data_IF_469892999725
#
_entry.id   IF_469892999725
#
_cell.length_a   1.000
_cell.length_b   1.000
_cell.length_c   1.000
_cell.angle_alpha   90.00
_cell.angle_beta   90.00
_cell.angle_gamma   90.00
#
_symmetry.space_group_name_H-M   'P 1'
#
loop_
_entity.id
_entity.type
_entity.pdbx_description
1 polymer ?
#
# COMPACT_ATOMS: atom_id res chain seq x y z
N UNK A 1 -31.47 12.10 -17.56
CA UNK A 1 -29.45 11.57 -17.61
C UNK A 1 -29.21 11.01 -16.23
N UNK A 2 -29.11 9.82 -16.19
CA UNK A 2 -28.93 8.61 -15.51
C UNK A 2 -27.27 8.48 -15.90
N UNK A 3 -26.13 9.74 -14.51
CA UNK A 3 -25.00 9.25 -14.75
C UNK A 3 -24.54 7.95 -13.86
N UNK A 4 -24.07 7.21 -15.02
CA UNK A 4 -23.23 5.99 -14.67
C UNK A 4 -22.10 6.30 -14.19
N UNK A 5 -22.74 5.26 -12.23
CA UNK A 5 -21.58 5.76 -11.38
C UNK A 5 -20.68 4.74 -12.21
N UNK A 6 -19.66 5.07 -12.54
CA UNK A 6 -18.49 4.10 -13.27
C UNK A 6 -18.03 3.05 -12.17
N UNK A 7 -18.43 1.87 -12.12
CA UNK A 7 -18.51 0.72 -11.29
C UNK A 7 -16.70 0.91 -10.83
N UNK A 8 -16.46 1.26 -9.62
CA UNK A 8 -15.42 1.28 -8.35
C UNK A 8 -15.01 -0.55 -8.43
N UNK A 9 -14.07 -0.56 -8.81
CA UNK A 9 -13.12 -2.20 -8.69
C UNK A 9 -12.44 -2.45 -7.57
N UNK A 10 -12.05 -3.35 -6.50
CA UNK A 10 -11.11 -3.19 -5.26
C UNK A 10 -9.90 -2.88 -5.66
N UNK A 11 -9.63 -3.43 -6.69
CA UNK A 11 -8.11 -2.76 -7.06
C UNK A 11 -7.86 -1.81 -7.29
N UNK A 12 -9.12 -0.85 -7.51
CA UNK A 12 -8.78 0.44 -8.04
C UNK A 12 -8.89 1.09 -6.60
N UNK A 13 -9.56 0.94 -5.42
CA UNK A 13 -9.50 1.77 -4.09
C UNK A 13 -8.16 0.70 -3.75
N UNK A 14 -7.88 -0.38 -3.48
CA UNK A 14 -6.15 -0.40 -3.02
C UNK A 14 -4.99 0.22 -4.00
N UNK A 15 -5.19 0.03 -5.18
CA UNK A 15 -4.12 1.29 -6.27
C UNK A 15 -4.01 2.99 -5.60
N UNK A 16 -5.65 3.27 -5.12
CA UNK A 16 -5.37 4.81 -4.01
C UNK A 16 -4.61 4.37 -3.13
N UNK A 17 -4.55 3.45 -2.51
CA UNK A 17 -4.13 3.29 -1.37
C UNK A 17 -2.49 3.57 -1.21
N UNK A 18 -2.33 2.25 -2.26
CA UNK A 18 -0.99 2.09 -2.63
C UNK A 18 -0.09 3.33 -3.27
N UNK A 19 -0.97 4.10 -3.85
CA UNK A 19 -0.27 5.25 -4.37
C UNK A 19 0.17 6.39 -3.06
N UNK A 20 -0.84 6.54 -2.06
CA UNK A 20 -1.00 7.25 -0.87
C UNK A 20 0.58 6.69 -0.46
N UNK A 21 0.29 5.40 0.00
CA UNK A 21 1.09 4.44 0.83
C UNK A 21 1.79 4.11 0.28
N UNK A 22 2.64 3.77 -0.56
CA UNK A 22 3.54 2.89 -1.44
C UNK A 22 4.08 1.25 -0.62
N UNK A 23 3.91 0.02 -0.39
CA UNK A 23 4.01 -1.32 -0.03
C UNK A 23 5.79 -1.28 -0.11
N UNK A 24 6.69 -0.25 -0.61
CA UNK A 24 8.31 -0.54 -0.19
C UNK A 24 8.25 0.62 0.95
N UNK A 25 7.10 0.93 1.26
CA UNK A 25 7.42 2.09 2.82
C UNK A 25 7.34 1.47 4.21
N UNK A 26 6.81 0.08 3.79
CA UNK A 26 6.63 -0.84 4.89
C UNK A 26 8.24 -1.31 5.78
N UNK A 27 7.97 -1.43 7.07
CA UNK A 27 9.21 -2.01 7.64
C UNK A 27 9.66 -3.08 7.17
N UNK A 28 10.87 -4.08 7.32
CA UNK A 28 11.65 -5.47 6.70
C UNK A 28 10.81 -6.22 7.30
N UNK A 29 10.28 -6.16 8.87
CA UNK A 29 9.54 -7.13 9.84
C UNK A 29 7.66 -7.38 8.86
N UNK A 30 7.14 -6.44 8.48
CA UNK A 30 6.00 -6.06 8.33
C UNK A 30 5.33 -6.81 7.31
N UNK A 31 4.04 -6.99 7.25
CA UNK A 31 3.24 -7.79 5.77
C UNK A 31 2.02 -7.12 5.49
N UNK A 32 2.33 -5.72 5.28
CA UNK A 32 1.15 -4.84 4.73
C UNK A 32 1.12 -5.14 3.53
N UNK A 33 -0.64 -4.56 2.83
CA UNK A 33 -0.97 -4.82 1.51
C UNK A 33 -1.98 -5.57 1.65
N UNK A 34 -2.20 -6.39 0.37
CA UNK A 34 -3.14 -7.62 0.87
C UNK A 34 -3.41 -8.75 0.92
N UNK A 35 -4.33 -8.89 2.00
CA UNK A 35 -4.21 -9.88 3.27
C UNK A 35 -4.74 -11.20 2.17
N UNK A 36 -6.25 -10.97 1.82
CA UNK A 36 -7.02 -11.75 1.33
C UNK A 36 -7.55 -11.72 0.43
N UNK A 37 -8.09 -12.70 -0.24
CA UNK A 37 -9.26 -12.38 -1.77
C UNK A 37 -8.71 -11.80 -2.85
N UNK A 38 -10.21 -11.63 -3.67
CA UNK A 38 -9.61 -11.27 -5.20
C UNK A 38 -9.71 -9.60 -5.25
N UNK A 39 -9.21 -9.05 -6.41
CA UNK A 39 -9.10 -7.78 -6.34
C UNK A 39 -10.16 -7.34 -7.48
N UNK A 40 -10.20 -8.32 -8.54
CA UNK A 40 -10.60 -8.17 -9.94
C UNK A 40 -12.60 -7.64 -9.44
N UNK A 41 -13.16 -8.01 -8.51
CA UNK A 41 -14.89 -7.69 -8.25
C UNK A 41 -15.22 -6.38 -7.86
N UNK A 42 -16.11 -5.96 -8.23
CA UNK A 42 -16.63 -4.42 -7.90
C UNK A 42 -16.57 -4.74 -6.85
N UNK A 43 -16.27 -3.43 -5.87
CA UNK A 43 -16.14 -2.86 -4.46
C UNK A 43 -18.13 -2.59 -4.10
N UNK A 44 -18.63 -3.49 -3.58
CA UNK A 44 -19.80 -2.47 -3.22
C UNK A 44 -19.68 -2.36 -1.54
N UNK A 45 -18.85 -1.88 -1.02
CA UNK A 45 -18.83 -0.86 0.27
C UNK A 45 -17.17 -0.88 0.86
N UNK A 46 -16.64 -0.63 1.37
CA UNK A 46 -15.43 -1.06 2.26
C UNK A 46 -15.93 -0.95 3.67
N UNK A 47 -15.38 -1.46 4.86
CA UNK A 47 -15.47 -1.23 6.14
C UNK A 47 -13.97 -0.72 6.49
N UNK A 48 -13.88 0.26 7.30
CA UNK A 48 -12.49 0.70 7.83
C UNK A 48 -12.06 0.18 9.71
N UNK A 49 -11.21 -0.55 9.56
CA UNK A 49 -10.93 -1.03 11.10
C UNK A 49 -9.89 -0.91 11.39
N UNK A 50 -9.30 -0.55 12.57
CA UNK A 50 -7.90 -0.99 13.22
C UNK A 50 -7.27 -2.32 13.05
N UNK A 51 -8.27 -3.51 13.98
CA UNK A 51 -8.02 -4.57 14.00
C UNK A 51 -9.29 -5.35 13.13
N UNK A 52 -8.44 -6.64 12.33
CA UNK A 52 -9.92 -7.46 11.80
C UNK A 52 -9.90 -8.36 12.96
N UNK A 53 -11.10 -8.51 13.38
CA UNK A 53 -12.04 -9.38 14.37
C UNK A 53 -13.09 -10.01 13.19
N UNK A 54 -13.70 -11.25 13.83
CA UNK A 54 -14.80 -11.89 13.31
C UNK A 54 -15.76 -10.81 13.37
N UNK A 55 -16.17 -10.15 14.78
CA UNK A 55 -17.10 -9.28 14.63
C UNK A 55 -17.20 -8.36 13.08
N UNK A 56 -15.82 -8.09 13.13
CA UNK A 56 -15.43 -6.52 11.85
C UNK A 56 -16.21 -7.38 10.51
N UNK A 57 -15.68 -8.45 10.60
CA UNK A 57 -15.75 -9.27 9.20
C UNK A 57 -17.55 -10.07 9.36
N UNK A 58 -18.37 -10.22 10.52
CA UNK A 58 -19.56 -10.02 10.40
C UNK A 58 -20.67 -8.93 10.23
N UNK A 59 -19.73 -8.00 10.73
CA UNK A 59 -20.51 -6.24 10.22
C UNK A 59 -20.05 -6.45 8.72
N UNK A 60 -19.10 -6.38 7.99
CA UNK A 60 -18.98 -6.34 6.89
C UNK A 60 -20.02 -7.30 5.96
N UNK A 61 -20.34 -8.65 6.21
CA UNK A 61 -21.37 -9.41 5.82
C UNK A 61 -22.91 -8.75 5.83
N UNK A 62 -22.77 -8.41 7.19
CA UNK A 62 -24.10 -7.76 7.49
C UNK A 62 -24.54 -6.30 6.57
N UNK A 63 -23.69 -5.27 6.08
CA UNK A 63 -23.50 -4.35 5.72
C UNK A 63 -23.22 -4.96 3.42
N UNK A 64 -23.03 -5.96 3.31
CA UNK A 64 -22.83 -6.55 2.45
C UNK A 64 -21.76 -5.60 1.63
N UNK A 65 -20.80 -5.47 2.54
CA UNK A 65 -19.48 -4.80 2.25
C UNK A 65 -18.54 -5.86 1.59
N UNK A 66 -17.89 -5.86 0.49
CA UNK A 66 -16.86 -7.15 0.15
C UNK A 66 -15.62 -6.85 0.30
N UNK A 67 -14.77 -5.15 1.03
CA UNK A 67 -13.59 -4.77 0.76
C UNK A 67 -13.77 -4.56 2.28
N UNK A 68 -12.56 -4.83 3.40
CA UNK A 68 -11.98 -4.60 4.87
C UNK A 68 -10.76 -4.04 4.48
N UNK A 69 -10.80 -2.57 5.00
CA UNK A 69 -9.44 -2.03 4.96
C UNK A 69 -8.84 -1.92 6.37
N UNK A 70 -7.94 -2.29 6.86
CA UNK A 70 -7.48 -2.57 8.15
C UNK A 70 -6.22 -1.45 8.12
N UNK A 71 -5.95 -1.17 9.43
CA UNK A 71 -4.35 -1.17 9.75
C UNK A 71 -3.19 -1.89 10.28
N UNK A 72 -3.94 -2.76 10.87
CA UNK A 72 -3.24 -4.22 11.34
C UNK A 72 -3.14 -4.99 10.61
N UNK A 73 -2.55 -5.74 10.52
CA UNK A 73 -2.59 -6.96 9.24
C UNK A 73 -3.40 -8.32 10.46
N UNK A 74 -4.30 -8.51 9.41
CA UNK A 74 -4.68 -10.13 10.09
C UNK A 74 -3.88 -10.73 10.13
N UNK A 75 -3.19 -11.24 9.17
CA UNK A 75 -1.96 -12.45 8.85
C UNK A 75 -0.94 -11.91 8.95
N UNK A 76 0.12 -11.55 10.10
CA UNK A 76 1.42 -10.98 10.07
C UNK A 76 2.74 -12.24 10.25
N UNK A 77 1.97 -13.52 10.53
CA UNK A 77 2.83 -14.50 10.00
C UNK A 77 2.19 -15.39 9.21
N UNK A 78 3.10 -16.17 8.26
CA UNK A 78 2.64 -17.33 7.50
C UNK A 78 2.28 -18.49 8.20
N UNK A 79 0.82 -18.99 7.61
CA UNK A 79 0.18 -19.78 7.72
C UNK A 79 0.64 -21.23 6.95
N UNK A 80 0.79 -22.26 8.25
CA UNK A 80 0.95 -23.46 7.00
C UNK A 80 -0.02 -24.33 6.86
N UNK A 81 -1.25 -23.91 7.38
CA UNK A 81 -2.66 -24.53 7.35
C UNK A 81 -3.77 -23.66 8.06
N UNK A 82 -5.01 -23.35 7.45
CA UNK A 82 -5.97 -22.80 7.65
C UNK A 82 -7.16 -23.62 7.90
N UNK A 83 -6.89 -24.00 9.28
CA UNK A 83 -8.32 -24.77 9.83
C UNK A 83 -9.53 -24.47 10.98
N UNK A 84 -9.24 -23.14 10.80
CA UNK A 84 -10.35 -22.24 11.97
C UNK A 84 -9.55 -22.65 13.39
N UNK A 85 -8.45 -23.04 13.81
CA UNK A 85 -8.04 -23.15 14.77
C UNK A 85 -8.01 -21.65 15.98
N UNK A 86 -7.76 -20.63 15.34
CA UNK A 86 -7.80 -19.62 16.06
C UNK A 86 -8.40 -18.17 15.49
N UNK A 87 -8.46 -17.44 16.34
CA UNK A 87 -9.55 -16.37 15.48
C UNK A 87 -9.11 -15.67 14.32
N UNK A 88 -7.39 -15.45 14.15
CA UNK A 88 -6.90 -15.30 12.80
C UNK A 88 -7.65 -16.02 11.87
N UNK A 89 -7.32 -17.65 11.91
CA UNK A 89 -7.99 -18.98 11.03
C UNK A 89 -9.32 -18.65 10.52
N UNK A 90 -10.25 -18.17 11.77
CA UNK A 90 -11.48 -17.86 11.70
C UNK A 90 -12.25 -16.78 10.64
N UNK A 91 -11.14 -15.68 11.04
CA UNK A 91 -11.08 -14.52 9.91
C UNK A 91 -11.36 -14.95 8.96
N UNK A 92 -9.94 -15.64 8.08
CA UNK A 92 -9.75 -15.81 7.05
C UNK A 92 -10.92 -16.66 5.99
N UNK A 93 -11.61 -17.72 7.30
CA UNK A 93 -12.17 -18.65 6.43
C UNK A 93 -13.90 -17.89 6.14
N UNK A 94 -14.10 -16.83 6.76
CA UNK A 94 -14.93 -16.43 6.78
C UNK A 94 -15.31 -15.78 5.75
N UNK A 95 -13.82 -14.88 5.69
CA UNK A 95 -13.57 -13.67 4.88
C UNK A 95 -14.12 -14.53 2.86
N UNK A 96 -13.17 -15.37 3.11
CA UNK A 96 -12.81 -16.32 1.68
C UNK A 96 -14.46 -16.83 1.54
N UNK A 97 -15.51 -17.37 2.32
CA UNK A 97 -16.51 -17.89 2.36
C UNK A 97 -17.47 -16.48 1.96
N UNK A 98 -17.11 -15.55 1.97
CA UNK A 98 -18.20 -13.53 1.54
C UNK A 98 -17.48 -13.27 0.25
N UNK A 99 -16.17 -13.74 -0.19
CA UNK A 99 -15.64 -13.11 -1.19
C UNK A 99 -15.19 -11.37 -0.80
N UNK A 100 -15.03 -11.35 0.38
CA UNK A 100 -14.64 -10.33 1.34
C UNK A 100 -13.37 -10.65 1.10
N UNK A 101 -12.46 -9.29 0.29
CA UNK A 101 -10.69 -8.95 0.42
C UNK A 101 -10.93 -7.87 1.90
N UNK A 102 -9.39 -8.11 2.38
CA UNK A 102 -8.83 -7.71 3.14
C UNK A 102 -7.69 -7.00 2.84
N UNK A 103 -7.41 -5.94 2.78
CA UNK A 103 -5.94 -4.95 3.03
C UNK A 103 -5.66 -3.96 4.15
N UNK A 104 -4.49 -4.27 4.12
CA UNK A 104 -4.12 -3.87 5.09
C UNK A 104 -2.71 -2.95 5.15
N UNK A 105 -2.96 -1.58 5.85
CA UNK A 105 -2.28 0.08 5.46
C UNK A 105 -1.70 -0.11 6.86
N UNK A 106 -0.69 -0.43 7.04
CA UNK A 106 0.15 -0.82 8.43
C UNK A 106 1.63 0.33 8.50
N UNK A 107 2.76 -0.35 8.52
CA UNK A 107 3.74 0.38 8.41
C UNK A 107 4.39 1.53 7.19
N UNK A 108 3.73 0.98 6.31
CA UNK A 108 3.73 2.05 4.89
C UNK A 108 2.68 3.16 4.90
N UNK A 109 1.73 2.73 5.72
CA UNK A 109 0.80 4.27 5.99
C UNK A 109 1.49 5.27 7.38
N UNK A 110 2.20 4.21 7.65
CA UNK A 110 3.15 5.71 9.17
C UNK A 110 4.12 5.98 8.24
N UNK A 111 5.03 5.67 7.82
CA UNK A 111 5.43 5.60 7.17
C UNK A 111 6.30 6.99 5.94
N UNK A 112 4.56 6.89 5.04
CA UNK A 112 4.06 7.61 4.53
C UNK A 112 4.06 9.21 5.03
N UNK A 113 3.99 10.21 3.25
CA UNK A 113 4.49 11.19 3.87
C UNK A 113 2.49 12.03 3.64
N UNK A 114 2.70 12.58 4.97
CA UNK A 114 1.12 12.54 5.06
C UNK A 114 0.19 11.87 5.63
N UNK A 115 0.58 10.82 5.78
CA UNK A 115 -0.01 9.17 6.73
C UNK A 115 -0.05 9.52 8.54
N UNK A 116 -0.37 8.49 9.33
CA UNK A 116 -0.91 8.19 10.43
C UNK A 116 -0.16 9.28 11.35
N UNK A 117 1.36 9.25 11.27
CA UNK A 117 2.11 10.17 12.10
C UNK A 117 2.07 11.64 11.68
N UNK A 118 2.16 12.02 10.54
CA UNK A 118 1.50 13.58 10.34
C UNK A 118 0.35 14.00 10.79
N UNK A 119 -0.76 12.97 10.62
CA UNK A 119 -1.89 13.17 11.16
C UNK A 119 -2.02 13.29 12.83
N UNK A 120 -1.23 12.44 13.49
CA UNK A 120 -1.47 12.48 14.64
C UNK A 120 -0.55 13.94 15.39
N UNK A 121 0.03 14.29 14.63
CA UNK A 121 1.18 15.46 14.81
C UNK A 121 0.28 16.62 14.65
N UNK A 122 -0.34 16.98 13.22
CA UNK A 122 -1.18 17.76 13.22
C UNK A 122 -2.30 17.95 14.13
N UNK A 123 -2.89 16.80 14.41
CA UNK A 123 -4.28 16.91 15.88
C UNK A 123 -3.48 17.62 17.26
N UNK A 124 -1.91 17.37 17.66
CA UNK A 124 -1.50 17.55 18.72
C UNK A 124 -0.96 18.80 18.84
N UNK A 125 -1.21 19.77 17.51
CA UNK A 125 -0.60 21.22 17.16
C UNK A 125 0.81 21.16 16.76
N UNK A 126 1.43 20.13 16.28
CA UNK A 126 3.07 20.25 16.13
C UNK A 126 2.93 21.03 14.75
N UNK A 127 4.23 21.84 14.86
CA UNK A 127 4.28 22.68 13.52
C UNK A 127 5.92 22.08 13.20
N UNK A 128 6.54 22.57 12.06
CA UNK A 128 7.60 22.03 11.13
C UNK A 128 7.89 21.06 11.29
N UNK A 129 7.10 20.35 10.83
CA UNK A 129 7.15 18.34 11.32
C UNK A 129 8.15 17.99 10.07
N UNK A 130 8.66 17.19 10.62
CA UNK A 130 10.15 16.70 10.03
C UNK A 130 10.34 14.97 10.17
N UNK A 131 10.71 14.11 9.18
CA UNK A 131 11.19 12.67 9.51
C UNK A 131 12.43 12.79 10.40
N UNK A 132 12.11 11.98 11.91
CA UNK A 132 12.86 12.06 12.64
C UNK A 132 14.67 10.97 12.26
N UNK A 133 14.07 10.06 11.88
CA UNK A 133 14.68 9.00 11.66
C UNK A 133 14.83 8.54 9.98
N UNK A 134 15.43 9.94 9.10
CA UNK A 134 14.54 9.30 7.22
C UNK A 134 15.91 8.27 7.41
N UNK A 135 14.83 7.25 6.66
CA UNK A 135 15.94 5.80 5.63
C UNK A 135 16.63 6.48 5.07
N UNK A 136 18.33 5.83 5.40
CA UNK A 136 19.19 6.31 4.63
C UNK A 136 19.15 4.84 3.59
N UNK A 137 19.69 5.37 2.21
CA UNK A 137 19.86 3.90 1.24
C UNK A 137 18.82 3.85 0.58
N UNK A 138 17.39 4.32 0.39
CA UNK A 138 16.51 3.96 -0.42
C UNK A 138 16.62 4.47 -1.54
N UNK A 139 17.32 3.40 -2.37
CA UNK A 139 17.18 4.08 -4.03
C UNK A 139 16.25 3.79 -5.30
N UNK A 140 15.75 4.49 -5.34
CA UNK A 140 15.00 3.84 -6.55
C UNK A 140 15.76 3.74 -7.88
N UNK A 141 15.60 2.30 -8.39
CA UNK A 141 15.66 2.27 -9.77
C UNK A 141 14.96 2.94 -10.89
N UNK A 142 15.30 3.56 -11.28
CA UNK A 142 14.70 4.28 -13.10
C UNK A 142 15.16 3.44 -14.27
N UNK A 143 14.56 2.94 -14.74
CA UNK A 143 14.56 2.25 -15.75
C UNK A 143 13.31 3.21 -17.27
N UNK A 144 14.00 3.33 -18.31
CA UNK A 144 13.37 3.92 -19.23
C UNK A 144 13.67 3.31 -20.67
N UNK A 145 13.01 2.99 -21.73
CA UNK A 145 13.41 2.67 -22.94
C UNK A 145 13.35 4.15 -23.86
N UNK A 146 14.88 4.47 -24.96
CA UNK A 146 14.60 5.52 -25.58
C UNK A 146 15.48 4.81 -27.23
N UNK A 147 15.04 5.28 -28.20
CA UNK A 147 15.80 5.31 -28.77
C UNK A 147 17.20 5.44 -28.55
N UNK A 148 18.20 4.56 -29.56
CA UNK A 148 19.79 5.11 -29.36
C UNK A 148 20.34 6.58 -28.96
N UNK A 149 19.89 6.90 -30.35
CA UNK A 149 20.16 8.04 -30.86
C UNK A 149 20.00 9.39 -29.61
N UNK A 150 18.92 8.95 -28.96
CA UNK A 150 18.57 9.81 -27.89
C UNK A 150 18.88 9.61 -26.50
N UNK A 151 19.55 8.39 -26.31
CA UNK A 151 19.69 7.78 -25.02
C UNK A 151 20.93 9.36 -24.11
N UNK A 152 22.00 9.87 -24.64
CA UNK A 152 22.79 10.80 -23.96
C UNK A 152 21.86 12.06 -23.33
N UNK A 153 20.79 12.26 -24.28
CA UNK A 153 20.05 13.71 -24.20
C UNK A 153 19.18 13.13 -22.76
N UNK A 154 18.20 11.93 -23.26
CA UNK A 154 17.67 11.85 -21.98
C UNK A 154 18.30 11.58 -20.77
N UNK A 155 19.53 10.46 -20.57
CA UNK A 155 20.43 10.55 -19.45
C UNK A 155 20.52 12.00 -18.79
N UNK A 156 21.08 13.05 -19.52
CA UNK A 156 21.64 14.38 -18.85
C UNK A 156 20.40 14.70 -18.33
N UNK A 157 18.86 14.92 -19.13
CA UNK A 157 17.81 15.73 -18.65
C UNK A 157 17.46 14.93 -17.29
N UNK A 158 17.78 13.71 -17.23
CA UNK A 158 17.62 12.87 -15.69
C UNK A 158 18.39 12.95 -14.56
N UNK A 159 19.57 13.76 -14.99
CA UNK A 159 20.85 13.99 -14.49
C UNK A 159 20.40 15.48 -14.00
N UNK A 160 19.83 15.97 -14.76
CA UNK A 160 19.77 17.56 -14.45
C UNK A 160 18.57 17.86 -13.40
N UNK A 161 17.16 17.43 -13.39
CA UNK A 161 16.26 16.63 -13.21
C UNK A 161 16.10 16.32 -11.45
N UNK A 162 17.79 15.33 -11.07
CA UNK A 162 18.91 14.99 -9.89
C UNK A 162 18.26 13.70 -9.53
N UNK A 163 18.52 12.61 -10.32
CA UNK A 163 18.74 11.70 -10.69
C UNK A 163 20.29 10.73 -10.84
N UNK A 164 20.44 9.82 -9.99
CA UNK A 164 21.82 9.67 -10.25
C UNK A 164 22.80 9.95 -8.94
N UNK A 165 22.15 10.94 -7.93
CA UNK A 165 23.14 11.29 -6.88
C UNK A 165 22.85 9.88 -5.87
N UNK A 166 24.03 9.00 -5.81
CA UNK A 166 24.49 8.09 -4.70
C UNK A 166 25.61 8.56 -3.57
N UNK A 167 25.51 8.79 -2.94
CA UNK A 167 26.87 9.18 -1.78
C UNK A 167 27.26 10.19 -2.77
N UNK A 168 28.86 10.28 -2.70
CA UNK A 168 29.29 11.59 -2.91
C UNK A 168 29.32 11.33 -4.61
N UNK A 169 28.55 10.26 -5.54
CA UNK A 169 28.82 11.02 -6.48
C UNK A 169 27.70 11.32 -7.41
N UNK A 170 27.21 11.76 -8.58
CA UNK A 170 26.11 12.41 -9.30
C UNK A 170 26.37 11.87 -10.49
N UNK A 171 25.24 12.02 -11.19
CA UNK A 171 24.65 11.34 -12.82
C UNK A 171 24.71 9.93 -12.56
N UNK A 172 25.13 9.10 -11.50
CA UNK A 172 25.13 7.91 -11.76
C UNK A 172 24.14 6.48 -12.66
N UNK A 173 24.59 6.09 -14.05
CA UNK A 173 23.74 5.55 -14.91
C UNK A 173 24.33 4.58 -15.47
N UNK A 174 23.25 3.75 -15.98
CA UNK A 174 24.04 3.19 -16.88
C UNK A 174 23.06 2.20 -18.09
N UNK A 175 23.67 2.29 -19.29
CA UNK A 175 22.88 1.63 -20.43
C UNK A 175 22.94 -0.46 -20.38
N UNK A 176 21.42 -0.62 -20.92
CA UNK A 176 21.41 -2.16 -21.24
C UNK A 176 21.62 -2.10 -23.09
N UNK A 177 21.93 -2.59 -23.91
CA UNK A 177 21.93 -2.47 -25.13
C UNK A 177 21.53 -3.87 -25.71
#
# INVERSE_FOLDING_TARGET
VSSAASDVYKRQVIGALERFAPLPLQDGFDNAGLQIGLTEAEATGALLCLDVTEAVVDEAVTLGYNLIVSHHPLIFKGYKSITGRDYVERCILKAIRNDIAIYSAHTNLDNAPGGVNFKIAEKIGLENIRILEPKQECLLKLVTFVPRAQADEVRNALAEAGCGCIGNYDSCSYNVE
#
